data_IF_757659328125
#
_entry.id   IF_757659328125
#
_cell.length_a   1.000
_cell.length_b   1.000
_cell.length_c   1.000
_cell.angle_alpha   90.00
_cell.angle_beta   90.00
_cell.angle_gamma   90.00
#
_symmetry.space_group_name_H-M   'P 1'
#
loop_
_entity.id
_entity.type
_entity.pdbx_description
1 polymer ?
#
# COMPACT_ATOMS: atom_id res chain seq x y z
N UNK A 1 11.39 -19.66 -11.73
CA UNK A 1 12.48 -20.69 -11.27
C UNK A 1 14.07 -20.64 -12.00
N UNK A 2 14.22 -20.36 -13.21
CA UNK A 2 15.39 -19.62 -14.55
C UNK A 2 16.34 -18.86 -13.15
N UNK A 3 15.53 -17.81 -12.84
CA UNK A 3 16.24 -16.58 -12.56
C UNK A 3 16.82 -16.85 -11.57
N UNK A 4 16.05 -17.58 -10.31
CA UNK A 4 16.54 -18.00 -9.09
C UNK A 4 17.60 -19.18 -9.27
N UNK A 5 17.91 -20.06 -10.02
CA UNK A 5 18.97 -20.69 -10.43
C UNK A 5 20.65 -19.66 -10.21
N UNK A 6 20.01 -18.96 -11.96
CA UNK A 6 21.07 -18.34 -12.62
C UNK A 6 21.70 -17.28 -11.60
N UNK A 7 20.81 -16.57 -10.77
CA UNK A 7 21.30 -15.06 -9.64
C UNK A 7 21.41 -15.11 -8.53
N UNK A 8 21.23 -16.61 -7.88
CA UNK A 8 21.49 -16.59 -6.64
C UNK A 8 22.82 -18.01 -6.42
N UNK A 9 23.01 -19.12 -7.84
CA UNK A 9 23.69 -20.24 -7.53
C UNK A 9 23.03 -21.25 -6.91
N UNK A 10 21.53 -21.23 -6.73
CA UNK A 10 21.10 -22.40 -6.01
C UNK A 10 20.96 -23.34 -6.75
N UNK A 11 21.46 -24.41 -6.66
CA UNK A 11 21.45 -25.84 -6.97
C UNK A 11 20.21 -26.48 -7.57
N UNK A 12 18.86 -26.02 -7.25
CA UNK A 12 17.39 -26.24 -7.15
C UNK A 12 16.21 -25.46 -6.79
N UNK A 13 15.70 -25.41 -6.62
CA UNK A 13 13.89 -25.12 -6.44
C UNK A 13 13.11 -25.96 -6.12
N UNK A 14 12.37 -25.87 -4.97
CA UNK A 14 11.32 -26.63 -4.27
C UNK A 14 9.73 -25.43 -4.68
N UNK A 15 8.88 -26.10 -5.16
CA UNK A 15 7.90 -25.44 -5.46
C UNK A 15 6.47 -25.93 -5.06
N UNK A 16 5.80 -25.53 -4.21
CA UNK A 16 4.53 -26.04 -3.91
C UNK A 16 3.30 -25.01 -4.37
N UNK A 17 2.29 -25.40 -5.15
CA UNK A 17 1.08 -24.76 -5.05
C UNK A 17 0.32 -24.40 -4.08
N UNK A 18 -0.31 -23.09 -4.03
CA UNK A 18 -1.39 -22.33 -3.10
C UNK A 18 -2.08 -21.51 -3.31
N UNK A 19 -3.45 -22.13 -2.84
CA UNK A 19 -4.72 -20.62 -2.74
C UNK A 19 -4.80 -19.59 -2.42
N UNK A 20 -4.77 -18.49 -2.44
CA UNK A 20 -5.00 -17.25 -2.58
C UNK A 20 -6.72 -17.05 -2.19
N UNK A 21 -7.21 -16.14 -1.55
CA UNK A 21 -8.51 -15.45 -1.55
C UNK A 21 -7.84 -13.60 -1.47
N UNK A 22 -7.98 -12.80 -2.24
CA UNK A 22 -7.56 -11.89 -2.36
C UNK A 22 -8.52 -10.89 -1.85
N UNK A 23 -9.18 -9.47 -1.11
CA UNK A 23 -9.83 -8.28 -1.11
C UNK A 23 -9.76 -8.01 -2.73
N UNK A 24 -10.99 -7.87 -2.96
CA UNK A 24 -11.57 -6.59 -3.68
C UNK A 24 -10.03 -5.08 -3.63
N UNK A 25 -10.08 -4.86 -4.73
CA UNK A 25 -9.07 -3.49 -5.09
C UNK A 25 -9.10 -2.65 -5.76
N UNK A 26 -9.59 -1.18 -5.12
CA UNK A 26 -9.38 -0.24 -5.90
C UNK A 26 -8.01 0.95 -5.36
N UNK A 27 -8.30 1.91 -5.76
CA UNK A 27 -7.38 3.10 -5.27
C UNK A 27 -8.33 4.45 -5.54
N UNK A 28 -7.75 5.43 -4.98
CA UNK A 28 -8.55 6.75 -4.38
C UNK A 28 -7.23 7.82 -4.39
N UNK A 29 -7.07 9.03 -4.85
CA UNK A 29 -6.18 9.95 -4.72
C UNK A 29 -6.94 10.92 -3.81
N UNK A 30 -5.96 11.33 -2.49
CA UNK A 30 -6.26 12.48 -1.50
C UNK A 30 -4.88 13.13 -1.17
N UNK A 31 -4.93 14.44 -1.05
CA UNK A 31 -4.67 15.95 -0.79
C UNK A 31 -4.10 15.32 1.04
N UNK A 32 -2.90 15.29 0.80
CA UNK A 32 -1.90 15.28 1.85
C UNK A 32 -0.89 15.97 1.98
N UNK A 33 -0.98 17.11 3.07
CA UNK A 33 0.22 18.49 3.77
C UNK A 33 0.35 19.05 2.28
N UNK A 34 -0.92 19.22 1.35
CA UNK A 34 -1.06 19.98 -0.12
C UNK A 34 -0.24 18.88 -1.74
N UNK A 35 0.44 18.24 -1.24
CA UNK A 35 0.31 16.77 -2.24
C UNK A 35 -0.42 15.98 -2.57
N UNK A 36 -0.39 15.36 -3.89
CA UNK A 36 -1.47 13.90 -4.08
C UNK A 36 -0.76 12.17 -2.95
N UNK A 37 -1.20 11.85 -2.87
CA UNK A 37 -1.50 10.64 -1.94
C UNK A 37 -2.02 9.39 -2.79
N UNK A 38 -1.76 8.88 -3.25
CA UNK A 38 -2.56 7.62 -3.97
C UNK A 38 -2.55 6.37 -2.51
N UNK A 39 -4.00 5.87 -1.83
CA UNK A 39 -4.68 4.95 -1.45
C UNK A 39 -5.10 3.89 -1.49
N UNK A 40 -4.60 2.53 -1.67
CA UNK A 40 -4.73 1.39 -1.60
C UNK A 40 -6.09 0.70 -0.56
N UNK A 41 -7.32 0.61 -1.30
CA UNK A 41 -8.15 -0.09 -0.70
C UNK A 41 -8.27 -1.27 -1.06
N UNK A 42 -8.71 -1.86 0.03
CA UNK A 42 -9.04 -3.42 -0.12
C UNK A 42 -10.76 -3.92 0.64
N UNK A 43 -11.59 -4.13 0.15
CA UNK A 43 -13.18 -4.37 -0.02
C UNK A 43 -13.30 -5.84 0.19
N UNK A 44 -14.14 -5.76 1.57
CA UNK A 44 -14.47 -7.51 1.44
C UNK A 44 -15.94 -7.37 1.38
N UNK A 45 -16.48 -7.55 0.17
CA UNK A 45 -17.65 -7.37 -0.11
C UNK A 45 -17.97 -5.83 -0.15
N UNK A 46 -19.07 -5.00 0.22
CA UNK A 46 -19.41 -3.60 0.04
C UNK A 46 -18.50 -2.90 1.19
N UNK A 47 -17.45 -3.14 1.78
CA UNK A 47 -17.17 -2.57 3.21
C UNK A 47 -15.54 -2.52 3.02
N UNK A 48 -15.09 -1.59 3.26
CA UNK A 48 -13.36 -1.17 3.14
C UNK A 48 -13.16 -1.44 3.99
N UNK A 49 -12.20 -2.78 4.30
CA UNK A 49 -12.30 -3.10 5.88
C UNK A 49 -10.27 -2.61 6.01
N UNK A 50 -9.64 -2.23 4.76
CA UNK A 50 -7.97 -1.32 4.91
C UNK A 50 -8.29 -0.40 3.64
N UNK A 51 -7.36 0.49 4.37
CA UNK A 51 -7.33 1.79 3.60
C UNK A 51 -5.64 1.93 3.81
N UNK A 52 -4.99 1.80 2.68
CA UNK A 52 -3.20 2.49 3.26
C UNK A 52 -2.17 2.89 1.96
N UNK A 53 -1.82 4.52 2.24
CA UNK A 53 -1.12 5.70 1.55
C UNK A 53 -0.57 4.78 1.01
N UNK A 54 0.26 5.06 -0.09
CA UNK A 54 2.14 4.16 -1.25
C UNK A 54 2.95 4.81 -0.49
N UNK A 55 3.69 4.26 -0.24
CA UNK A 55 4.97 4.56 0.71
C UNK A 55 5.36 5.57 -0.44
N UNK A 56 5.77 5.51 -1.76
CA UNK A 56 6.14 6.16 -2.57
C UNK A 56 5.81 7.78 -2.38
N UNK A 57 4.23 7.84 -2.48
CA UNK A 57 3.71 8.98 -2.42
C UNK A 57 3.69 10.03 -0.85
N UNK A 58 3.97 8.96 0.16
CA UNK A 58 4.05 9.39 1.85
C UNK A 58 5.96 9.82 1.61
N UNK A 59 6.33 9.10 1.21
CA UNK A 59 8.05 9.50 0.96
C UNK A 59 8.52 10.83 0.03
N UNK A 60 7.66 10.64 -0.67
CA UNK A 60 7.36 12.19 -1.83
C UNK A 60 7.23 13.64 -0.22
N UNK A 61 6.18 13.32 -0.02
CA UNK A 61 5.68 14.16 1.18
C UNK A 61 6.73 14.11 2.00
N UNK A 62 7.33 13.27 2.55
CA UNK A 62 8.27 13.39 3.79
C UNK A 62 9.29 14.35 3.10
N UNK A 63 9.98 14.52 2.01
CA UNK A 63 11.26 14.65 1.08
C UNK A 63 10.56 16.37 1.30
N UNK A 64 9.02 16.65 0.56
CA UNK A 64 8.93 18.40 0.45
C UNK A 64 8.70 18.82 1.16
N UNK A 65 8.25 18.11 2.39
CA UNK A 65 7.84 18.74 3.96
C UNK A 65 8.79 18.86 4.98
N UNK A 66 9.99 18.09 4.98
CA UNK A 66 10.63 17.53 5.72
C UNK A 66 9.38 16.89 7.15
N UNK A 67 8.35 16.30 6.83
CA UNK A 67 7.51 15.84 8.04
C UNK A 67 8.24 14.29 8.14
N UNK A 68 8.01 14.04 9.19
CA UNK A 68 8.44 12.16 9.05
C UNK A 68 7.30 11.06 8.69
N UNK A 69 7.52 10.26 8.02
CA UNK A 69 6.76 9.32 7.41
C UNK A 69 5.64 8.68 8.62
N UNK A 70 6.09 8.86 9.61
CA UNK A 70 4.90 7.95 11.26
C UNK A 70 4.34 9.12 11.55
N UNK A 71 4.36 10.18 11.16
CA UNK A 71 3.87 11.79 10.96
C UNK A 71 2.69 11.70 10.24
N UNK A 72 3.00 11.60 9.08
CA UNK A 72 2.29 11.76 7.39
C UNK A 72 1.39 10.16 7.47
N UNK A 73 2.08 9.29 7.92
CA UNK A 73 1.06 7.72 7.70
C UNK A 73 -0.37 8.39 8.82
N UNK A 74 -0.37 8.98 9.98
CA UNK A 74 -1.17 9.32 10.82
C UNK A 74 -2.04 9.73 10.72
N UNK A 75 -1.59 11.80 9.94
CA UNK A 75 -2.35 12.38 9.15
C UNK A 75 -3.39 11.62 8.37
N UNK A 76 -2.65 10.63 7.12
CA UNK A 76 -3.46 10.26 6.47
C UNK A 76 -4.50 9.08 7.02
N UNK A 77 -3.93 8.22 8.03
CA UNK A 77 -5.24 7.68 8.71
C UNK A 77 -6.07 8.35 9.10
N UNK A 78 -6.03 9.50 9.69
CA UNK A 78 -7.09 10.34 10.17
C UNK A 78 -8.41 10.98 9.10
N UNK A 79 -7.09 11.43 7.85
CA UNK A 79 -7.77 11.42 6.52
C UNK A 79 -8.66 10.29 5.28
N UNK A 80 -8.47 9.49 5.93
CA UNK A 80 -9.00 8.52 5.13
C UNK A 80 -10.09 7.97 6.58
N UNK A 81 -9.97 8.01 7.60
CA UNK A 81 -10.96 7.44 8.61
C UNK A 81 -12.06 7.91 8.38
N UNK A 82 -11.89 9.39 7.95
CA UNK A 82 -13.31 10.10 7.73
C UNK A 82 -14.43 9.82 6.69
N UNK A 83 -13.56 9.38 5.29
CA UNK A 83 -13.83 9.30 3.91
C UNK A 83 -14.67 7.62 4.44
N UNK A 84 -13.82 6.64 5.42
CA UNK A 84 -14.48 4.91 5.03
C UNK A 84 -16.40 5.47 5.85
N UNK A 85 -16.63 6.06 6.68
CA UNK A 85 -18.13 5.98 7.14
C UNK A 85 -19.27 6.67 6.06
N UNK A 86 -19.26 6.81 5.09
CA UNK A 86 -20.48 7.47 4.57
C UNK A 86 -20.67 6.34 3.59
#
# INVERSE_FOLDING_TARGET
RERLLRETGSLGVRQRDQARIALRRDWLTVELHGHPVRVKRGWLSDECIVARGEHDDLQRVSEATGVPLRVLRGDLERLIGGIAGE
#
